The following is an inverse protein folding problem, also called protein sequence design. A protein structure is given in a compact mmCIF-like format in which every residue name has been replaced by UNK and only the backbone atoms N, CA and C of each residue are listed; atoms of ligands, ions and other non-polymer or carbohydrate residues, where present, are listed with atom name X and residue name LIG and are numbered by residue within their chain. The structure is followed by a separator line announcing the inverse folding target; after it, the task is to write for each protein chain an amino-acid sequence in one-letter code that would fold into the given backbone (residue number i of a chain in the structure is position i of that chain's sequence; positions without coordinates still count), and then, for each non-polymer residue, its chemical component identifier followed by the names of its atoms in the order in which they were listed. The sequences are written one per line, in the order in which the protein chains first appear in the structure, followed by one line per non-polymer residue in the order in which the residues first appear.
data_IF_879355532557
#
_entry.id   IF_879355532557
#
_cell.length_a   1.000
_cell.length_b   1.000
_cell.length_c   1.000
_cell.angle_alpha   90.00
_cell.angle_beta   90.00
_cell.angle_gamma   90.00
#
_symmetry.space_group_name_H-M   'P 1'
#
loop_
_entity.id
_entity.type
_entity.pdbx_description
1 polymer ?
2 polymer ?
3 water ?
#
loop_
_entity_poly.entity_id
_entity_poly.type
_entity_poly.pdbx_seq_one_letter_code
_entity_poly.pdbx_strand_id
2 'polydeoxyribonucleotide' '(DT)(DA)(DT)(DA)(DC)(DT)(DG)(DT)(DA)(DT)(DA)(DT)(DA)(DT)(DA)(DT)(DA)(DC)(DA)(DG)(DT)(DA)' ?
#
# COMPACT_ATOMS: atom_id res chain seq x y z
N UNK A 2 -23.26 -3.93 20.53
CA UNK A 2 -24.55 -3.18 20.55
C UNK A 2 -24.71 -2.35 19.28
N UNK A 3 -25.74 -2.67 18.51
CA UNK A 3 -26.01 -2.00 17.24
C UNK A 3 -26.64 -0.62 17.44
N UNK A 4 -26.52 0.23 16.42
CA UNK A 4 -27.09 1.57 16.47
C UNK A 4 -28.57 1.54 16.11
N UNK A 5 -29.33 2.47 16.69
CA UNK A 5 -30.74 2.62 16.36
C UNK A 5 -30.91 3.30 15.00
N UNK A 6 -32.14 3.34 14.50
CA UNK A 6 -32.45 3.94 13.20
C UNK A 6 -32.06 5.41 13.12
N UNK A 7 -32.17 6.13 14.23
CA UNK A 7 -31.84 7.54 14.27
C UNK A 7 -30.36 7.79 14.62
N UNK A 8 -29.78 6.89 15.41
CA UNK A 8 -28.35 6.96 15.75
C UNK A 8 -27.46 6.73 14.54
N UNK A 9 -27.91 5.84 13.65
CA UNK A 9 -27.21 5.57 12.39
C UNK A 9 -27.26 6.79 11.48
N UNK A 10 -28.38 7.51 11.51
CA UNK A 10 -28.56 8.73 10.72
C UNK A 10 -27.60 9.84 11.13
N UNK A 11 -27.30 9.93 12.43
CA UNK A 11 -26.33 10.89 12.95
C UNK A 11 -24.92 10.49 12.52
N UNK A 12 -24.59 9.23 12.73
CA UNK A 12 -23.29 8.67 12.31
C UNK A 12 -23.05 8.88 10.82
N UNK A 13 -24.09 8.69 10.02
CA UNK A 13 -24.01 8.91 8.58
C UNK A 13 -23.78 10.38 8.23
N UNK A 14 -24.40 11.27 9.00
CA UNK A 14 -24.25 12.72 8.79
C UNK A 14 -22.84 13.20 9.10
N UNK A 15 -22.29 12.72 10.22
CA UNK A 15 -20.91 13.03 10.61
C UNK A 15 -19.95 12.60 9.51
N UNK A 16 -20.12 11.37 9.02
CA UNK A 16 -19.32 10.81 7.94
C UNK A 16 -19.44 11.64 6.65
N UNK A 17 -20.65 12.14 6.39
CA UNK A 17 -20.91 12.97 5.21
C UNK A 17 -20.29 14.36 5.33
N UNK A 18 -20.40 14.96 6.51
CA UNK A 18 -19.90 16.31 6.76
C UNK A 18 -18.37 16.39 6.72
N UNK A 19 -17.70 15.37 7.25
CA UNK A 19 -16.25 15.25 7.16
C UNK A 19 -15.82 15.12 5.70
N UNK A 20 -16.59 14.34 4.93
CA UNK A 20 -16.31 14.14 3.51
C UNK A 20 -16.56 15.39 2.66
N UNK A 21 -17.45 16.26 3.13
CA UNK A 21 -17.85 17.46 2.39
C UNK A 21 -17.08 18.72 2.79
N UNK A 22 -16.74 18.85 4.06
CA UNK A 22 -16.06 20.04 4.57
C UNK A 22 -14.62 19.81 4.99
N UNK A 23 -14.27 18.56 5.29
CA UNK A 23 -12.92 18.20 5.74
C UNK A 23 -12.77 18.24 7.24
N UNK A 24 -13.86 18.52 7.94
CA UNK A 24 -13.86 18.62 9.40
C UNK A 24 -15.19 18.13 9.99
N UNK A 25 -15.15 17.54 11.21
CA UNK A 25 -16.38 17.10 11.88
C UNK A 25 -17.36 18.23 12.12
N UNK A 26 -18.66 17.91 12.25
CA UNK A 26 -19.66 18.93 12.54
C UNK A 26 -19.68 19.37 14.00
N UNK A 27 -20.20 20.56 14.25
CA UNK A 27 -20.50 21.01 15.59
C UNK A 27 -21.88 20.46 15.95
N UNK A 28 -22.20 20.47 17.24
CA UNK A 28 -23.52 20.02 17.72
C UNK A 28 -24.65 20.83 17.10
N UNK A 29 -24.40 22.12 16.87
CA UNK A 29 -25.36 23.02 16.22
C UNK A 29 -25.53 22.68 14.74
N UNK A 30 -24.45 22.23 14.10
CA UNK A 30 -24.49 21.85 12.69
C UNK A 30 -25.20 20.52 12.47
N UNK A 31 -25.01 19.57 13.40
CA UNK A 31 -25.73 18.30 13.39
C UNK A 31 -27.23 18.57 13.55
N UNK A 32 -27.57 19.43 14.51
CA UNK A 32 -28.95 19.82 14.79
C UNK A 32 -29.62 20.51 13.59
N UNK A 33 -28.91 21.46 12.99
CA UNK A 33 -29.40 22.20 11.82
C UNK A 33 -29.67 21.28 10.63
N UNK A 34 -28.73 20.36 10.38
CA UNK A 34 -28.81 19.45 9.24
C UNK A 34 -29.87 18.36 9.37
N UNK A 35 -30.07 17.88 10.59
CA UNK A 35 -31.06 16.82 10.85
C UNK A 35 -32.44 17.38 11.18
N UNK A 36 -32.50 18.65 11.57
CA UNK A 36 -33.76 19.34 11.83
C UNK A 36 -34.11 19.46 13.30
N UNK A 37 -33.11 19.27 14.17
CA UNK A 37 -33.32 19.43 15.61
C UNK A 37 -33.35 20.92 15.96
N UNK A 38 -34.33 21.31 16.77
CA UNK A 38 -34.44 22.68 17.25
C UNK A 38 -33.48 22.93 18.41
N UNK A 39 -32.90 21.85 18.94
CA UNK A 39 -31.97 21.93 20.06
C UNK A 39 -30.69 21.15 19.76
N UNK A 40 -29.52 21.79 20.02
CA UNK A 40 -28.22 21.14 19.86
C UNK A 40 -28.00 20.02 20.89
N UNK A 41 -28.76 20.05 21.98
CA UNK A 41 -28.71 19.01 23.00
C UNK A 41 -29.15 17.65 22.47
N UNK A 42 -30.05 17.67 21.49
CA UNK A 42 -30.48 16.46 20.81
C UNK A 42 -29.30 15.79 20.09
N UNK A 43 -28.44 16.61 19.50
CA UNK A 43 -27.23 16.13 18.84
C UNK A 43 -26.21 15.64 19.88
N UNK A 44 -26.09 16.39 20.97
CA UNK A 44 -25.15 16.08 22.05
C UNK A 44 -25.38 14.69 22.64
N UNK A 45 -26.62 14.42 23.07
CA UNK A 45 -26.97 13.15 23.69
C UNK A 45 -26.96 11.99 22.70
N UNK A 46 -27.18 12.32 21.42
CA UNK A 46 -27.01 11.35 20.33
C UNK A 46 -25.56 10.95 20.14
N UNK A 47 -24.65 11.91 20.34
CA UNK A 47 -23.22 11.66 20.26
C UNK A 47 -22.73 10.82 21.44
N UNK A 48 -23.25 11.12 22.62
CA UNK A 48 -22.94 10.37 23.85
C UNK A 48 -23.33 8.90 23.74
N UNK A 49 -24.44 8.64 23.05
CA UNK A 49 -24.93 7.29 22.81
C UNK A 49 -24.01 6.54 21.83
N UNK A 50 -23.57 7.24 20.78
CA UNK A 50 -22.65 6.68 19.80
C UNK A 50 -21.28 6.39 20.41
N UNK A 51 -20.89 7.22 21.38
CA UNK A 51 -19.65 7.02 22.13
C UNK A 51 -19.77 5.82 23.08
N UNK A 52 -20.98 5.62 23.61
CA UNK A 52 -21.27 4.47 24.47
C UNK A 52 -21.35 3.17 23.67
N UNK A 53 -21.84 3.26 22.44
CA UNK A 53 -21.85 2.13 21.52
C UNK A 53 -20.45 1.79 21.01
N UNK A 54 -19.57 2.79 20.98
CA UNK A 54 -18.17 2.60 20.61
C UNK A 54 -17.89 2.73 19.12
N UNK A 55 -18.63 3.60 18.45
CA UNK A 55 -18.39 3.88 17.03
C UNK A 55 -17.69 5.22 16.84
N UNK A 56 -17.88 6.13 17.79
CA UNK A 56 -17.19 7.42 17.77
C UNK A 56 -16.46 7.69 19.09
N UNK A 57 -15.58 8.68 19.07
CA UNK A 57 -14.91 9.15 20.27
C UNK A 57 -15.11 10.66 20.38
N UNK A 58 -15.53 11.11 21.56
CA UNK A 58 -15.71 12.54 21.82
C UNK A 58 -14.51 13.08 22.58
N UNK A 59 -13.79 14.00 21.95
CA UNK A 59 -12.66 14.68 22.59
C UNK A 59 -13.22 15.80 23.47
N UNK A 60 -13.05 15.64 24.77
CA UNK A 60 -13.64 16.54 25.75
C UNK A 60 -13.08 17.95 25.66
N UNK A 61 -13.97 18.93 25.52
CA UNK A 61 -13.58 20.34 25.44
C UNK A 61 -13.35 20.85 24.03
N UNK A 62 -12.74 20.01 23.20
CA UNK A 62 -12.37 20.38 21.83
C UNK A 62 -13.59 20.61 20.94
N UNK A 63 -13.56 21.70 20.17
CA UNK A 63 -14.58 21.99 19.18
C UNK A 63 -14.47 21.03 18.01
N UNK A 64 -15.62 20.60 17.47
CA UNK A 64 -15.67 19.59 16.41
C UNK A 64 -14.89 18.32 16.78
N UNK A 65 -14.94 17.96 18.06
CA UNK A 65 -14.17 16.83 18.59
C UNK A 65 -14.89 15.51 18.46
N UNK A 66 -15.09 15.07 17.22
CA UNK A 66 -15.70 13.78 16.93
C UNK A 66 -14.75 12.92 16.11
N UNK A 67 -14.28 11.82 16.69
CA UNK A 67 -13.41 10.88 15.99
C UNK A 67 -14.21 9.66 15.57
N UNK A 68 -14.13 9.32 14.29
CA UNK A 68 -14.76 8.09 13.79
C UNK A 68 -13.81 6.92 14.02
N UNK A 69 -14.27 5.93 14.78
CA UNK A 69 -13.41 4.80 15.17
C UNK A 69 -13.43 3.66 14.14
N UNK A 75 -5.87 -3.27 6.85
CA UNK A 75 -5.74 -3.66 5.45
C UNK A 75 -5.80 -5.16 5.26
N UNK A 76 -5.14 -5.66 4.20
CA UNK A 76 -5.13 -7.08 3.87
C UNK A 76 -4.42 -7.90 4.95
N UNK A 77 -5.11 -8.91 5.51
CA UNK A 77 -4.57 -9.70 6.61
C UNK A 77 -3.70 -10.88 6.16
N UNK A 78 -2.58 -11.06 6.86
CA UNK A 78 -1.71 -12.21 6.66
C UNK A 78 -2.20 -13.34 7.56
N UNK A 79 -2.89 -14.32 6.96
CA UNK A 79 -3.53 -15.38 7.74
C UNK A 79 -2.67 -16.64 7.98
N UNK A 80 -1.45 -16.65 7.42
CA UNK A 80 -0.52 -17.74 7.66
C UNK A 80 0.43 -18.03 6.51
N UNK A 81 0.80 -19.30 6.37
CA UNK A 81 1.76 -19.73 5.35
C UNK A 81 1.15 -20.69 4.32
N UNK A 82 1.55 -20.51 3.06
CA UNK A 82 1.16 -21.43 1.99
C UNK A 82 2.37 -22.23 1.51
N UNK A 83 2.15 -23.53 1.29
CA UNK A 83 3.24 -24.43 0.90
C UNK A 83 3.54 -24.36 -0.59
N UNK A 84 4.81 -24.12 -0.90
CA UNK A 84 5.32 -24.19 -2.27
C UNK A 84 6.43 -25.23 -2.32
N UNK A 85 6.11 -26.45 -1.91
CA UNK A 85 7.08 -27.54 -1.85
C UNK A 85 7.43 -27.96 -0.44
N UNK A 86 7.73 -26.97 0.40
CA UNK A 86 8.12 -27.21 1.80
C UNK A 86 6.90 -27.43 2.71
N UNK A 87 7.02 -28.34 3.70
CA UNK A 87 5.92 -28.67 4.62
C UNK A 87 5.43 -27.49 5.45
N UNK A 88 4.14 -27.51 5.78
CA UNK A 88 3.51 -26.45 6.59
C UNK A 88 3.77 -26.67 8.08
N UNK A 94 -4.00 -16.47 11.24
CA UNK A 94 -3.90 -15.05 11.58
C UNK A 94 -2.53 -14.71 12.17
N UNK A 95 -1.89 -13.68 11.63
CA UNK A 95 -0.57 -13.24 12.09
C UNK A 95 -0.46 -11.72 12.20
N UNK A 96 -0.65 -11.02 11.09
CA UNK A 96 -0.53 -9.57 11.05
C UNK A 96 -1.36 -8.88 9.97
N UNK A 97 -1.30 -7.56 9.94
CA UNK A 97 -2.04 -6.75 8.98
C UNK A 97 -1.11 -5.91 8.10
N UNK A 98 -1.43 -5.86 6.81
CA UNK A 98 -0.67 -5.06 5.84
C UNK A 98 -1.61 -4.12 5.09
N UNK A 99 -1.32 -2.82 5.15
CA UNK A 99 -2.17 -1.80 4.55
C UNK A 99 -1.94 -1.71 3.03
N UNK A 100 -2.54 -2.66 2.31
CA UNK A 100 -2.46 -2.71 0.86
C UNK A 100 -3.88 -2.63 0.27
N UNK A 101 -4.03 -1.88 -0.82
CA UNK A 101 -5.32 -1.72 -1.49
C UNK A 101 -5.84 -3.05 -2.04
N UNK A 102 -7.10 -3.41 -1.68
CA UNK A 102 -7.71 -4.66 -2.14
C UNK A 102 -8.10 -4.62 -3.62
N UNK A 103 -8.62 -3.47 -4.07
CA UNK A 103 -9.05 -3.30 -5.46
C UNK A 103 -7.89 -2.99 -6.41
N UNK A 104 -6.67 -3.29 -5.97
CA UNK A 104 -5.48 -3.14 -6.78
C UNK A 104 -5.30 -4.37 -7.69
N UNK A 105 -5.99 -5.45 -7.33
CA UNK A 105 -5.89 -6.73 -8.04
C UNK A 105 -7.18 -7.06 -8.79
N UNK A 106 -7.09 -8.00 -9.73
CA UNK A 106 -8.24 -8.44 -10.52
C UNK A 106 -8.32 -9.96 -10.55
N UNK A 107 -9.31 -10.55 -9.83
CA UNK A 107 -10.28 -9.89 -8.95
C UNK A 107 -9.66 -9.40 -7.63
N UNK A 108 -10.44 -8.63 -6.87
CA UNK A 108 -9.97 -8.03 -5.61
C UNK A 108 -9.40 -9.05 -4.63
N UNK A 109 -8.26 -8.72 -4.03
CA UNK A 109 -7.64 -9.57 -3.02
C UNK A 109 -8.38 -9.48 -1.70
N UNK A 110 -8.48 -10.61 -1.00
CA UNK A 110 -9.19 -10.68 0.29
C UNK A 110 -8.24 -10.91 1.46
N UNK A 111 -7.19 -11.69 1.24
CA UNK A 111 -6.18 -11.99 2.26
C UNK A 111 -4.80 -12.28 1.67
N UNK A 112 -3.80 -12.37 2.54
CA UNK A 112 -2.41 -12.63 2.13
C UNK A 112 -1.83 -13.88 2.79
N UNK A 113 -1.03 -14.61 2.03
CA UNK A 113 -0.31 -15.78 2.56
C UNK A 113 1.19 -15.71 2.26
N UNK A 114 2.00 -15.96 3.29
CA UNK A 114 3.45 -16.00 3.14
C UNK A 114 3.86 -17.32 2.48
N UNK A 115 4.46 -17.21 1.29
CA UNK A 115 4.88 -18.39 0.52
C UNK A 115 6.09 -19.06 1.15
N UNK A 116 5.99 -20.37 1.34
CA UNK A 116 7.08 -21.17 1.90
C UNK A 116 7.53 -22.23 0.90
N UNK A 117 8.65 -21.98 0.24
CA UNK A 117 9.21 -22.90 -0.75
C UNK A 117 9.47 -22.26 -2.09
N UNK A 118 10.06 -23.04 -3.01
CA UNK A 118 10.50 -22.53 -4.31
C UNK A 118 9.93 -23.31 -5.49
N UNK A 119 8.72 -23.87 -5.33
CA UNK A 119 8.09 -24.65 -6.39
C UNK A 119 7.48 -23.77 -7.48
N UNK A 120 7.22 -22.51 -7.15
CA UNK A 120 6.66 -21.56 -8.12
C UNK A 120 7.71 -20.50 -8.51
N UNK A 121 8.97 -20.93 -8.53
CA UNK A 121 10.12 -20.08 -8.82
C UNK A 121 10.04 -19.43 -10.20
N UNK A 122 9.76 -20.24 -11.22
CA UNK A 122 9.81 -19.81 -12.62
C UNK A 122 8.81 -18.71 -13.00
N UNK A 123 7.80 -18.48 -12.16
CA UNK A 123 6.84 -17.40 -12.41
C UNK A 123 6.95 -16.26 -11.37
N UNK A 124 8.11 -16.14 -10.75
CA UNK A 124 8.42 -15.02 -9.87
C UNK A 124 7.81 -15.07 -8.48
N UNK A 125 7.32 -16.24 -8.09
CA UNK A 125 6.84 -16.45 -6.73
C UNK A 125 7.94 -17.15 -5.93
N UNK A 126 8.51 -16.43 -4.97
CA UNK A 126 9.70 -16.86 -4.26
C UNK A 126 9.40 -17.20 -2.81
N UNK A 127 10.33 -17.91 -2.17
CA UNK A 127 10.23 -18.26 -0.75
C UNK A 127 10.25 -17.00 0.11
N UNK A 128 9.14 -16.74 0.80
CA UNK A 128 9.01 -15.58 1.67
C UNK A 128 8.08 -14.51 1.12
N UNK A 129 7.66 -14.67 -0.13
CA UNK A 129 6.77 -13.71 -0.79
C UNK A 129 5.36 -13.73 -0.18
N UNK A 130 4.72 -12.56 -0.14
CA UNK A 130 3.36 -12.46 0.34
C UNK A 130 2.39 -12.59 -0.83
N UNK A 131 1.68 -13.71 -0.88
CA UNK A 131 0.78 -14.03 -1.97
C UNK A 131 -0.61 -13.44 -1.73
N UNK A 132 -1.02 -12.56 -2.64
CA UNK A 132 -2.36 -11.97 -2.60
C UNK A 132 -3.38 -12.95 -3.14
N UNK A 133 -4.42 -13.23 -2.34
CA UNK A 133 -5.41 -14.25 -2.67
C UNK A 133 -6.84 -13.70 -2.63
N UNK A 134 -7.62 -14.06 -3.65
CA UNK A 134 -9.04 -13.75 -3.69
C UNK A 134 -9.85 -14.96 -3.22
N UNK A 135 -10.61 -14.77 -2.15
CA UNK A 135 -11.39 -15.85 -1.54
C UNK A 135 -12.50 -16.35 -2.47
N UNK A 136 -12.30 -17.56 -2.99
CA UNK A 136 -13.26 -18.19 -3.90
C UNK A 136 -13.05 -19.71 -3.97
N UNK A 137 -14.10 -20.42 -4.37
CA UNK A 137 -14.01 -21.86 -4.65
C UNK A 137 -14.03 -22.10 -6.15
N UNK A 138 -14.48 -21.10 -6.91
CA UNK A 138 -14.57 -21.17 -8.36
C UNK A 138 -13.25 -20.78 -9.03
N UNK A 139 -12.48 -21.79 -9.41
CA UNK A 139 -11.22 -21.59 -10.13
C UNK A 139 -11.13 -22.55 -11.30
N UNK A 140 -10.72 -22.03 -12.45
CA UNK A 140 -10.56 -22.83 -13.65
C UNK A 140 -9.17 -23.46 -13.72
N UNK A 141 -9.02 -24.45 -14.58
CA UNK A 141 -7.72 -25.07 -14.84
C UNK A 141 -6.77 -24.09 -15.52
N UNK A 142 -5.48 -24.21 -15.21
CA UNK A 142 -4.47 -23.30 -15.75
C UNK A 142 -4.21 -22.11 -14.84
N UNK A 143 -5.13 -21.86 -13.92
CA UNK A 143 -4.99 -20.75 -12.97
C UNK A 143 -4.20 -21.18 -11.74
N UNK A 144 -3.46 -20.24 -11.16
CA UNK A 144 -2.70 -20.50 -9.93
C UNK A 144 -3.65 -20.47 -8.74
N UNK A 145 -3.74 -21.60 -8.05
CA UNK A 145 -4.72 -21.78 -6.98
C UNK A 145 -4.05 -22.00 -5.62
N UNK A 146 -4.76 -21.58 -4.57
CA UNK A 146 -4.38 -21.87 -3.20
C UNK A 146 -5.28 -22.99 -2.70
N UNK A 147 -4.75 -24.22 -2.69
CA UNK A 147 -5.53 -25.40 -2.35
C UNK A 147 -5.07 -26.04 -1.04
N UNK A 148 -6.00 -26.71 -0.36
CA UNK A 148 -5.70 -27.35 0.92
C UNK A 148 -5.85 -28.87 0.83
N UNK A 149 -4.76 -29.58 1.10
CA UNK A 149 -4.74 -31.04 1.08
C UNK A 149 -4.44 -31.58 2.47
N UNK A 150 -5.46 -32.16 3.11
CA UNK A 150 -5.35 -32.72 4.46
C UNK A 150 -4.71 -31.74 5.45
N UNK A 151 -5.36 -30.59 5.62
CA UNK A 151 -4.90 -29.51 6.52
C UNK A 151 -3.52 -28.92 6.17
N UNK A 152 -3.12 -29.05 4.91
CA UNK A 152 -1.89 -28.45 4.42
C UNK A 152 -2.18 -27.58 3.19
N UNK A 153 -2.11 -26.26 3.40
CA UNK A 153 -2.38 -25.28 2.36
C UNK A 153 -1.21 -25.26 1.35
N UNK A 154 -1.54 -25.38 0.07
CA UNK A 154 -0.54 -25.51 -0.99
C UNK A 154 -0.86 -24.60 -2.18
N UNK A 155 0.17 -23.98 -2.75
CA UNK A 155 0.02 -23.14 -3.94
C UNK A 155 0.63 -23.83 -5.17
N UNK A 156 -0.19 -23.95 -6.22
CA UNK A 156 0.23 -24.57 -7.49
C UNK A 156 -0.73 -24.19 -8.61
N UNK A 157 -0.39 -24.60 -9.84
CA UNK A 157 -1.26 -24.39 -10.99
C UNK A 157 -2.27 -25.54 -11.10
N UNK A 158 -3.55 -25.19 -11.20
CA UNK A 158 -4.64 -26.16 -11.13
C UNK A 158 -4.87 -26.92 -12.43
N UNK A 159 -5.11 -28.22 -12.29
CA UNK A 159 -5.50 -29.08 -13.41
C UNK A 159 -6.39 -30.21 -12.91
N UNK A 160 -7.69 -29.92 -12.77
CA UNK A 160 -8.66 -30.91 -12.29
C UNK A 160 -9.25 -31.72 -13.45
N UNK A 161 -9.33 -33.03 -13.25
CA UNK A 161 -9.88 -33.95 -14.23
C UNK A 161 -10.85 -34.92 -13.54
N UNK A 162 -11.85 -34.34 -12.86
CA UNK A 162 -12.84 -35.12 -12.13
C UNK A 162 -12.33 -35.54 -10.76
N UNK A 163 -12.09 -36.85 -10.61
CA UNK A 163 -11.57 -37.40 -9.35
C UNK A 163 -10.06 -37.28 -9.22
N UNK A 164 -9.38 -37.05 -10.35
CA UNK A 164 -7.94 -36.83 -10.36
C UNK A 164 -7.66 -35.33 -10.49
N UNK A 165 -6.92 -34.80 -9.51
CA UNK A 165 -6.52 -33.39 -9.53
C UNK A 165 -5.00 -33.26 -9.49
N UNK A 166 -4.45 -32.63 -10.52
CA UNK A 166 -3.01 -32.37 -10.60
C UNK A 166 -2.73 -30.95 -10.15
N UNK A 167 -1.72 -30.81 -9.28
CA UNK A 167 -1.25 -29.51 -8.85
C UNK A 167 0.15 -29.27 -9.39
N UNK A 168 0.23 -28.49 -10.47
CA UNK A 168 1.47 -28.31 -11.21
C UNK A 168 2.34 -27.19 -10.64
N UNK A 169 3.64 -27.47 -10.47
CA UNK A 169 4.58 -26.45 -10.01
C UNK A 169 5.18 -25.68 -11.17
N UNK A 170 5.81 -24.55 -10.87
CA UNK A 170 6.57 -23.80 -11.86
C UNK A 170 8.06 -23.89 -11.51
N UNK A 171 8.59 -25.10 -11.65
CA UNK A 171 9.99 -25.41 -11.35
C UNK A 171 10.37 -26.74 -12.00
N UNK A 172 11.55 -26.78 -12.59
CA UNK A 172 12.06 -27.97 -13.28
C UNK A 172 12.39 -29.13 -12.32
N UNK A 173 12.78 -28.77 -11.10
CA UNK A 173 13.19 -29.75 -10.10
C UNK A 173 12.00 -30.36 -9.34
N UNK A 174 10.91 -29.59 -9.23
CA UNK A 174 9.73 -30.03 -8.50
C UNK A 174 8.77 -30.85 -9.35
N UNK A 175 8.21 -31.89 -8.74
CA UNK A 175 7.25 -32.77 -9.40
C UNK A 175 5.80 -32.36 -9.08
N UNK A 176 4.86 -32.63 -10.02
CA UNK A 176 3.45 -32.31 -9.79
C UNK A 176 2.80 -33.19 -8.73
N UNK A 177 2.03 -32.57 -7.85
CA UNK A 177 1.30 -33.28 -6.79
C UNK A 177 -0.02 -33.80 -7.35
N UNK A 178 -0.17 -35.12 -7.38
CA UNK A 178 -1.39 -35.76 -7.87
C UNK A 178 -2.29 -36.12 -6.68
N UNK A 179 -3.51 -35.60 -6.69
CA UNK A 179 -4.46 -35.80 -5.61
C UNK A 179 -5.71 -36.53 -6.09
N UNK A 180 -6.11 -37.56 -5.36
CA UNK A 180 -7.35 -38.28 -5.61
C UNK A 180 -8.37 -37.91 -4.53
N UNK A 181 -9.50 -37.35 -4.95
CA UNK A 181 -10.54 -36.90 -4.02
C UNK A 181 -11.26 -38.04 -3.32
N UNK A 182 -11.22 -39.23 -3.91
CA UNK A 182 -11.89 -40.42 -3.38
C UNK A 182 -11.21 -40.96 -2.11
N UNK A 183 -10.02 -40.45 -1.81
CA UNK A 183 -9.26 -40.89 -0.63
C UNK A 183 -8.53 -39.75 0.11
N UNK A 184 -8.56 -38.55 -0.46
CA UNK A 184 -7.95 -37.37 0.17
C UNK A 184 -8.88 -36.16 0.18
N UNK A 185 -8.81 -35.39 1.26
CA UNK A 185 -9.62 -34.17 1.39
C UNK A 185 -9.02 -33.03 0.58
N UNK A 186 -9.90 -32.30 -0.11
CA UNK A 186 -9.49 -31.20 -0.99
C UNK A 186 -10.41 -30.00 -0.82
N UNK A 187 -9.82 -28.83 -0.62
CA UNK A 187 -10.58 -27.58 -0.49
C UNK A 187 -9.88 -26.44 -1.24
N UNK A 188 -10.61 -25.82 -2.15
CA UNK A 188 -10.13 -24.62 -2.82
C UNK A 188 -10.28 -23.43 -1.87
N UNK A 189 -9.15 -22.88 -1.43
CA UNK A 189 -9.16 -21.74 -0.53
C UNK A 189 -9.37 -20.43 -1.29
N UNK A 190 -8.70 -20.30 -2.43
CA UNK A 190 -8.84 -19.11 -3.26
C UNK A 190 -7.94 -19.04 -4.49
N UNK A 191 -8.05 -17.94 -5.21
CA UNK A 191 -7.27 -17.70 -6.43
C UNK A 191 -6.14 -16.72 -6.14
N UNK A 192 -4.93 -17.07 -6.60
CA UNK A 192 -3.76 -16.19 -6.47
C UNK A 192 -3.85 -15.05 -7.48
N UNK A 193 -4.03 -13.84 -6.98
CA UNK A 193 -4.25 -12.66 -7.83
C UNK A 193 -3.05 -11.72 -7.93
N UNK A 194 -2.04 -11.95 -7.09
CA UNK A 194 -0.83 -11.13 -7.09
C UNK A 194 0.19 -11.51 -6.03
N UNK A 195 1.34 -10.85 -6.06
CA UNK A 195 2.45 -11.12 -5.15
C UNK A 195 3.09 -9.82 -4.64
N UNK A 196 3.35 -9.77 -3.33
CA UNK A 196 4.07 -8.64 -2.72
C UNK A 196 5.35 -9.16 -2.06
N UNK A 197 6.47 -8.51 -2.37
CA UNK A 197 7.75 -8.84 -1.75
C UNK A 197 8.30 -7.63 -1.01
N UNK A 198 8.76 -7.84 0.23
CA UNK A 198 9.29 -6.76 1.06
C UNK A 198 10.59 -7.11 1.78
N UNK A 199 10.88 -8.41 1.88
CA UNK A 199 12.10 -8.88 2.52
C UNK A 199 11.84 -9.92 3.59
N UNK B 2 4.80 31.14 -6.61
CA UNK B 2 4.69 31.31 -5.13
C UNK B 2 5.01 29.99 -4.40
N UNK B 3 6.28 29.86 -3.98
CA UNK B 3 6.72 28.70 -3.22
C UNK B 3 6.65 28.96 -1.72
N UNK B 4 6.52 27.89 -0.95
CA UNK B 4 6.41 28.00 0.51
C UNK B 4 7.79 28.13 1.15
N UNK B 5 7.87 28.94 2.20
CA UNK B 5 9.10 29.05 3.00
C UNK B 5 9.28 27.82 3.88
N UNK B 6 10.46 27.68 4.47
CA UNK B 6 10.77 26.54 5.33
C UNK B 6 9.78 26.36 6.47
N UNK B 7 9.40 27.47 7.11
CA UNK B 7 8.47 27.44 8.24
C UNK B 7 7.03 27.24 7.79
N UNK B 8 6.67 27.83 6.65
CA UNK B 8 5.33 27.68 6.08
C UNK B 8 5.06 26.23 5.67
N UNK B 9 6.09 25.56 5.17
CA UNK B 9 5.99 24.14 4.82
C UNK B 9 5.80 23.28 6.07
N UNK B 10 6.47 23.66 7.15
CA UNK B 10 6.37 22.94 8.43
C UNK B 10 4.97 23.03 9.02
N UNK B 11 4.34 24.20 8.89
CA UNK B 11 2.95 24.40 9.32
C UNK B 11 2.00 23.56 8.46
N UNK B 12 2.23 23.56 7.15
CA UNK B 12 1.45 22.76 6.23
C UNK B 12 1.57 21.26 6.54
N UNK B 13 2.79 20.82 6.84
CA UNK B 13 3.07 19.43 7.22
C UNK B 13 2.50 19.09 8.59
N UNK B 14 2.27 20.11 9.42
CA UNK B 14 1.69 19.91 10.74
C UNK B 14 0.19 19.66 10.64
N UNK B 15 -0.50 20.49 9.84
CA UNK B 15 -1.94 20.35 9.63
C UNK B 15 -2.27 19.00 9.02
N UNK B 16 -1.55 18.63 7.96
CA UNK B 16 -1.70 17.34 7.30
C UNK B 16 -1.52 16.18 8.28
N UNK B 17 -0.54 16.32 9.18
CA UNK B 17 -0.26 15.32 10.20
C UNK B 17 -1.35 15.28 11.27
N UNK B 18 -1.83 16.45 11.66
CA UNK B 18 -2.85 16.56 12.71
C UNK B 18 -4.23 16.09 12.24
N UNK B 19 -4.51 16.25 10.95
CA UNK B 19 -5.73 15.74 10.35
C UNK B 19 -5.64 14.21 10.22
N UNK B 20 -4.45 13.71 9.89
CA UNK B 20 -4.22 12.28 9.72
C UNK B 20 -4.27 11.52 11.04
N UNK B 21 -3.95 12.20 12.14
CA UNK B 21 -3.93 11.58 13.46
C UNK B 21 -5.24 11.72 14.23
N UNK B 22 -5.76 12.95 14.31
CA UNK B 22 -6.94 13.25 15.13
C UNK B 22 -8.25 13.24 14.35
N UNK B 23 -8.17 13.34 13.02
CA UNK B 23 -9.36 13.38 12.18
C UNK B 23 -9.95 14.77 12.01
N UNK B 24 -9.26 15.76 12.56
CA UNK B 24 -9.71 17.16 12.53
C UNK B 24 -8.53 18.12 12.38
N UNK B 25 -8.76 19.26 11.71
CA UNK B 25 -7.72 20.28 11.58
C UNK B 25 -7.37 20.92 12.93
N UNK B 26 -6.13 21.39 13.09
CA UNK B 26 -5.71 22.03 14.34
C UNK B 26 -6.29 23.43 14.53
N UNK B 27 -6.29 23.89 15.78
CA UNK B 27 -6.63 25.28 16.08
C UNK B 27 -5.36 26.11 15.95
N UNK B 28 -5.51 27.43 15.99
CA UNK B 28 -4.36 28.34 15.98
C UNK B 28 -3.46 28.11 17.20
N UNK B 29 -4.10 27.85 18.35
CA UNK B 29 -3.38 27.60 19.60
C UNK B 29 -2.64 26.26 19.58
N UNK B 30 -3.23 25.26 18.93
CA UNK B 30 -2.62 23.92 18.83
C UNK B 30 -1.41 23.92 17.91
N UNK B 31 -1.46 24.71 16.84
CA UNK B 31 -0.32 24.90 15.95
C UNK B 31 0.81 25.60 16.72
N UNK B 32 0.46 26.69 17.40
CA UNK B 32 1.39 27.45 18.21
C UNK B 32 2.05 26.60 19.30
N UNK B 33 1.25 25.75 19.95
CA UNK B 33 1.74 24.89 21.02
C UNK B 33 2.71 23.83 20.52
N UNK B 34 2.36 23.19 19.40
CA UNK B 34 3.16 22.09 18.85
C UNK B 34 4.47 22.57 18.22
N UNK B 35 4.43 23.74 17.59
CA UNK B 35 5.62 24.30 16.94
C UNK B 35 6.49 25.12 17.88
N UNK B 36 5.94 25.50 19.03
CA UNK B 36 6.70 26.18 20.07
C UNK B 36 6.43 27.67 20.21
N UNK B 37 5.50 28.19 19.42
CA UNK B 37 5.15 29.61 19.48
C UNK B 37 4.42 29.94 20.78
N UNK B 38 4.75 31.08 21.36
CA UNK B 38 4.10 31.56 22.58
C UNK B 38 2.85 32.37 22.28
N UNK B 39 2.66 32.70 21.00
CA UNK B 39 1.49 33.46 20.55
C UNK B 39 0.75 32.72 19.43
N UNK B 40 -0.57 32.55 19.57
CA UNK B 40 -1.41 31.93 18.54
C UNK B 40 -1.50 32.76 17.27
N UNK B 41 -1.18 34.06 17.38
CA UNK B 41 -1.16 34.97 16.25
C UNK B 41 -0.07 34.63 15.23
N UNK B 42 1.03 34.05 15.73
CA UNK B 42 2.11 33.57 14.87
C UNK B 42 1.62 32.47 13.93
N UNK B 43 0.76 31.61 14.46
CA UNK B 43 0.11 30.56 13.67
C UNK B 43 -0.92 31.16 12.72
N UNK B 44 -1.62 32.20 13.18
CA UNK B 44 -2.66 32.86 12.39
C UNK B 44 -2.10 33.45 11.09
N UNK B 45 -1.09 34.31 11.22
CA UNK B 45 -0.48 34.97 10.06
C UNK B 45 0.25 33.98 9.16
N UNK B 46 0.66 32.84 9.72
CA UNK B 46 1.22 31.75 8.93
C UNK B 46 0.16 31.08 8.07
N UNK B 47 -1.05 30.90 8.63
CA UNK B 47 -2.17 30.35 7.89
C UNK B 47 -2.62 31.30 6.78
N UNK B 48 -2.68 32.59 7.11
CA UNK B 48 -3.05 33.63 6.15
C UNK B 48 -2.09 33.66 4.96
N UNK B 49 -0.82 33.41 5.23
CA UNK B 49 0.22 33.35 4.20
C UNK B 49 0.08 32.11 3.34
N UNK B 50 -0.32 31.00 3.96
CA UNK B 50 -0.59 29.75 3.25
C UNK B 50 -1.82 29.89 2.36
N UNK B 51 -2.77 30.71 2.82
CA UNK B 51 -4.00 30.99 2.08
C UNK B 51 -3.73 31.85 0.84
N UNK B 52 -2.81 32.81 0.99
CA UNK B 52 -2.42 33.68 -0.13
C UNK B 52 -1.66 32.93 -1.21
N UNK B 53 -0.84 31.97 -0.79
CA UNK B 53 -0.09 31.12 -1.72
C UNK B 53 -0.94 29.98 -2.27
N UNK B 54 -2.16 29.85 -1.73
CA UNK B 54 -3.17 28.95 -2.28
C UNK B 54 -2.99 27.47 -2.04
N UNK B 55 -2.37 27.13 -0.90
CA UNK B 55 -2.22 25.72 -0.50
C UNK B 55 -3.30 25.29 0.49
N UNK B 56 -3.82 26.25 1.25
CA UNK B 56 -4.92 25.99 2.18
C UNK B 56 -6.08 26.97 1.96
N UNK B 57 -7.21 26.68 2.61
CA UNK B 57 -8.37 27.56 2.59
C UNK B 57 -8.87 27.73 4.02
N UNK B 58 -9.10 28.98 4.41
CA UNK B 58 -9.58 29.28 5.76
C UNK B 58 -11.07 29.57 5.75
N UNK B 59 -11.82 28.72 6.44
CA UNK B 59 -13.27 28.91 6.58
C UNK B 59 -13.51 29.95 7.66
N UNK B 60 -14.04 31.10 7.25
CA UNK B 60 -14.20 32.26 8.13
C UNK B 60 -15.23 32.00 9.23
N UNK B 61 -14.83 32.27 10.47
CA UNK B 61 -15.70 32.11 11.63
C UNK B 61 -15.64 30.71 12.23
N UNK B 62 -15.53 29.70 11.36
CA UNK B 62 -15.54 28.31 11.77
C UNK B 62 -14.29 27.91 12.55
N UNK B 63 -14.49 27.27 13.69
CA UNK B 63 -13.40 26.72 14.48
C UNK B 63 -12.75 25.57 13.74
N UNK B 64 -11.41 25.52 13.77
CA UNK B 64 -10.62 24.52 13.03
C UNK B 64 -10.94 24.57 11.53
N UNK B 65 -11.29 25.74 11.04
CA UNK B 65 -11.68 25.93 9.64
C UNK B 65 -10.51 26.00 8.70
N UNK B 66 -9.72 24.93 8.66
CA UNK B 66 -8.59 24.83 7.76
C UNK B 66 -8.84 23.71 6.75
N UNK B 67 -8.92 24.09 5.48
CA UNK B 67 -9.18 23.15 4.41
C UNK B 67 -7.96 23.07 3.50
N UNK B 68 -7.37 21.89 3.42
CA UNK B 68 -6.19 21.66 2.57
C UNK B 68 -6.58 21.59 1.10
N UNK B 69 -5.76 22.19 0.24
CA UNK B 69 -6.04 22.23 -1.19
C UNK B 69 -4.99 21.46 -2.00
N UNK B 75 -1.19 7.72 -2.71
CA UNK B 75 -0.20 6.72 -2.30
C UNK B 75 1.06 6.77 -3.13
N UNK B 76 1.63 5.60 -3.40
CA UNK B 76 2.87 5.49 -4.18
C UNK B 76 2.62 5.71 -5.67
N UNK B 77 3.42 6.59 -6.30
CA UNK B 77 3.26 6.89 -7.72
C UNK B 77 4.04 5.95 -8.64
N UNK B 78 3.43 5.60 -9.77
CA UNK B 78 4.09 4.87 -10.84
C UNK B 78 4.56 5.88 -11.89
N UNK B 79 5.86 6.14 -11.91
CA UNK B 79 6.43 7.19 -12.76
C UNK B 79 6.57 6.80 -14.23
N UNK B 80 6.98 5.56 -14.49
CA UNK B 80 7.15 5.08 -15.86
C UNK B 80 7.54 3.62 -15.96
N UNK B 81 8.60 3.35 -16.70
CA UNK B 81 9.10 1.99 -16.89
C UNK B 81 10.61 1.86 -16.64
N UNK B 82 11.02 0.69 -16.15
CA UNK B 82 12.45 0.38 -15.97
C UNK B 82 12.85 -0.82 -16.84
N UNK B 83 13.97 -0.68 -17.54
CA UNK B 83 14.46 -1.72 -18.43
C UNK B 83 15.15 -2.85 -17.67
N UNK B 84 14.71 -4.08 -17.94
CA UNK B 84 15.36 -5.27 -17.42
C UNK B 84 15.77 -6.16 -18.59
N UNK B 85 16.55 -5.60 -19.51
CA UNK B 85 16.99 -6.30 -20.71
C UNK B 85 16.49 -5.65 -21.99
N UNK B 86 15.20 -5.33 -22.02
CA UNK B 86 14.58 -4.71 -23.20
C UNK B 86 14.67 -3.19 -23.15
N UNK B 94 5.54 10.34 -14.37
CA UNK B 94 4.11 10.42 -14.07
C UNK B 94 3.28 9.56 -15.03
N UNK B 95 2.54 8.61 -14.48
CA UNK B 95 1.70 7.71 -15.27
C UNK B 95 0.46 7.24 -14.51
N UNK B 96 0.66 6.74 -13.29
CA UNK B 96 -0.44 6.24 -12.46
C UNK B 96 -0.16 6.28 -10.97
N UNK B 97 -1.22 6.24 -10.18
CA UNK B 97 -1.11 6.23 -8.72
C UNK B 97 -1.66 4.95 -8.11
N UNK B 98 -0.95 4.43 -7.11
CA UNK B 98 -1.35 3.21 -6.40
C UNK B 98 -1.34 3.44 -4.90
N UNK B 99 -2.40 2.99 -4.23
CA UNK B 99 -2.55 3.17 -2.79
C UNK B 99 -1.89 2.01 -2.02
N UNK B 100 -0.55 2.05 -1.97
CA UNK B 100 0.24 1.07 -1.23
C UNK B 100 0.97 1.78 -0.09
N UNK B 101 1.12 1.08 1.04
CA UNK B 101 1.83 1.61 2.20
C UNK B 101 3.32 1.80 1.88
N UNK B 102 3.83 3.04 2.02
CA UNK B 102 5.25 3.32 1.79
C UNK B 102 6.15 2.76 2.88
N UNK B 103 5.63 2.70 4.12
CA UNK B 103 6.39 2.19 5.26
C UNK B 103 6.27 0.67 5.44
N UNK B 104 5.94 -0.02 4.35
CA UNK B 104 5.84 -1.47 4.34
C UNK B 104 7.19 -2.08 3.96
N UNK B 105 8.09 -1.25 3.44
CA UNK B 105 9.40 -1.68 2.97
C UNK B 105 10.52 -1.06 3.80
N UNK B 106 11.69 -1.69 3.76
CA UNK B 106 12.87 -1.20 4.49
C UNK B 106 14.08 -1.03 3.57
N UNK B 107 14.48 0.22 3.29
CA UNK B 107 13.84 1.48 3.73
C UNK B 107 12.55 1.78 2.98
N UNK B 108 11.84 2.82 3.44
CA UNK B 108 10.53 3.19 2.90
C UNK B 108 10.55 3.49 1.41
N UNK B 109 9.62 2.89 0.68
CA UNK B 109 9.50 3.10 -0.77
C UNK B 109 8.96 4.48 -1.08
N UNK B 110 9.51 5.12 -2.11
CA UNK B 110 9.11 6.46 -2.51
C UNK B 110 8.26 6.46 -3.78
N UNK B 111 8.59 5.58 -4.72
CA UNK B 111 7.84 5.46 -5.98
C UNK B 111 7.93 4.05 -6.58
N UNK B 112 7.02 3.76 -7.51
CA UNK B 112 6.98 2.48 -8.20
C UNK B 112 7.47 2.59 -9.64
N UNK B 113 7.91 1.47 -10.21
CA UNK B 113 8.44 1.44 -11.57
C UNK B 113 8.14 0.12 -12.26
N UNK B 114 7.43 0.19 -13.39
CA UNK B 114 7.02 -0.99 -14.15
C UNK B 114 8.21 -1.66 -14.84
N UNK B 115 8.54 -2.86 -14.39
CA UNK B 115 9.68 -3.62 -14.92
C UNK B 115 9.40 -4.12 -16.35
N UNK B 116 10.32 -3.80 -17.26
CA UNK B 116 10.21 -4.20 -18.66
C UNK B 116 11.37 -5.09 -19.07
N UNK B 117 11.18 -6.40 -18.94
CA UNK B 117 12.21 -7.37 -19.31
C UNK B 117 12.37 -8.48 -18.29
N UNK B 118 13.17 -9.48 -18.64
CA UNK B 118 13.32 -10.69 -17.83
C UNK B 118 14.76 -10.95 -17.37
N UNK B 119 15.55 -9.88 -17.24
CA UNK B 119 16.95 -10.02 -16.83
C UNK B 119 17.10 -10.31 -15.34
N UNK B 120 16.08 -9.96 -14.56
CA UNK B 120 16.10 -10.21 -13.12
C UNK B 120 15.14 -11.33 -12.75
N UNK B 121 15.07 -12.34 -13.62
CA UNK B 121 14.14 -13.46 -13.49
C UNK B 121 14.43 -14.34 -12.27
N UNK B 122 15.70 -14.67 -12.06
CA UNK B 122 16.12 -15.64 -11.04
C UNK B 122 15.87 -15.23 -9.59
N UNK B 123 15.63 -13.93 -9.36
CA UNK B 123 15.30 -13.45 -8.02
C UNK B 123 13.84 -12.98 -7.91
N UNK B 124 13.03 -13.33 -8.91
CA UNK B 124 11.58 -13.11 -8.86
C UNK B 124 11.10 -11.75 -9.29
N UNK B 125 11.90 -11.07 -10.13
CA UNK B 125 11.47 -9.81 -10.73
C UNK B 125 11.15 -10.07 -12.20
N UNK B 126 9.88 -9.98 -12.54
CA UNK B 126 9.39 -10.39 -13.85
C UNK B 126 8.94 -9.20 -14.70
N UNK B 127 8.75 -9.45 -15.99
CA UNK B 127 8.23 -8.45 -16.91
C UNK B 127 6.80 -8.08 -16.51
N UNK B 128 6.60 -6.79 -16.21
CA UNK B 128 5.29 -6.30 -15.81
C UNK B 128 5.13 -6.08 -14.31
N UNK B 129 6.15 -6.46 -13.54
CA UNK B 129 6.15 -6.27 -12.09
C UNK B 129 6.34 -4.81 -11.73
N UNK B 130 5.66 -4.37 -10.67
CA UNK B 130 5.84 -3.02 -10.16
C UNK B 130 6.95 -3.05 -9.10
N UNK B 131 8.03 -2.33 -9.38
CA UNK B 131 9.20 -2.33 -8.51
C UNK B 131 9.15 -1.17 -7.51
N UNK B 132 9.15 -1.50 -6.22
CA UNK B 132 9.18 -0.51 -5.15
C UNK B 132 10.60 0.05 -5.00
N UNK B 133 10.72 1.36 -5.10
CA UNK B 133 12.03 2.02 -5.10
C UNK B 133 12.12 3.15 -4.06
N UNK B 134 13.16 3.09 -3.24
CA UNK B 134 13.49 4.15 -2.29
C UNK B 134 14.49 5.11 -2.94
N UNK B 135 14.13 6.39 -3.01
CA UNK B 135 14.95 7.39 -3.70
C UNK B 135 16.20 7.78 -2.90
N UNK B 136 17.33 7.20 -3.30
CA UNK B 136 18.62 7.49 -2.67
C UNK B 136 19.77 7.25 -3.65
N UNK B 137 20.88 7.96 -3.43
CA UNK B 137 22.08 7.78 -4.25
C UNK B 137 23.15 7.02 -3.46
N UNK B 138 22.87 6.73 -2.19
CA UNK B 138 23.76 5.98 -1.31
C UNK B 138 23.49 4.47 -1.45
N UNK B 139 24.22 3.84 -2.37
CA UNK B 139 24.08 2.41 -2.61
C UNK B 139 25.44 1.70 -2.55
N UNK B 140 25.41 0.44 -2.14
CA UNK B 140 26.62 -0.36 -1.99
C UNK B 140 26.61 -1.55 -2.96
N UNK B 141 27.77 -2.18 -3.14
CA UNK B 141 27.90 -3.34 -4.02
C UNK B 141 27.09 -4.54 -3.52
N UNK B 142 26.41 -5.21 -4.46
CA UNK B 142 25.59 -6.37 -4.13
C UNK B 142 24.11 -6.05 -4.02
N UNK B 143 23.79 -4.77 -3.84
CA UNK B 143 22.40 -4.33 -3.72
C UNK B 143 21.74 -4.21 -5.09
N UNK B 144 20.44 -4.53 -5.15
CA UNK B 144 19.66 -4.36 -6.37
C UNK B 144 19.31 -2.88 -6.49
N UNK B 145 19.73 -2.28 -7.59
CA UNK B 145 19.68 -0.82 -7.74
C UNK B 145 18.95 -0.39 -9.02
N UNK B 146 18.38 0.82 -8.98
CA UNK B 146 17.78 1.45 -10.14
C UNK B 146 18.71 2.56 -10.63
N UNK B 147 19.32 2.36 -11.79
CA UNK B 147 20.30 3.29 -12.33
C UNK B 147 19.90 3.80 -13.71
N UNK B 148 20.51 4.92 -14.12
CA UNK B 148 20.23 5.52 -15.42
C UNK B 148 21.49 5.60 -16.28
N UNK B 149 21.44 4.92 -17.43
CA UNK B 149 22.56 4.91 -18.37
C UNK B 149 22.16 5.65 -19.65
N UNK B 150 22.59 6.91 -19.75
CA UNK B 150 22.28 7.79 -20.89
C UNK B 150 20.78 7.80 -21.22
N UNK B 151 20.00 8.40 -20.32
CA UNK B 151 18.54 8.51 -20.45
C UNK B 151 17.80 7.16 -20.52
N UNK B 152 18.45 6.08 -20.06
CA UNK B 152 17.82 4.77 -20.02
C UNK B 152 17.86 4.18 -18.61
N UNK B 153 16.67 4.09 -18.00
CA UNK B 153 16.52 3.58 -16.64
C UNK B 153 16.62 2.05 -16.64
N UNK B 154 17.53 1.50 -15.83
CA UNK B 154 17.80 0.07 -15.82
C UNK B 154 17.88 -0.47 -14.38
N UNK B 155 17.30 -1.65 -14.17
CA UNK B 155 17.35 -2.33 -12.88
C UNK B 155 18.34 -3.51 -12.96
N UNK B 156 19.28 -3.54 -12.02
CA UNK B 156 20.28 -4.60 -11.95
C UNK B 156 20.97 -4.63 -10.59
N UNK B 157 21.84 -5.63 -10.40
CA UNK B 157 22.64 -5.76 -9.19
C UNK B 157 23.96 -5.01 -9.38
N UNK B 158 24.24 -4.08 -8.48
CA UNK B 158 25.39 -3.19 -8.59
C UNK B 158 26.71 -3.85 -8.23
N UNK B 159 27.76 -3.50 -8.98
CA UNK B 159 29.13 -3.88 -8.66
C UNK B 159 30.07 -2.76 -9.10
N UNK B 160 30.26 -1.78 -8.22
CA UNK B 160 31.10 -0.62 -8.50
C UNK B 160 32.57 -0.91 -8.19
N UNK B 161 33.44 -0.60 -9.15
CA UNK B 161 34.89 -0.79 -8.99
C UNK B 161 35.64 0.45 -9.47
N UNK B 162 35.43 1.58 -8.79
CA UNK B 162 36.03 2.85 -9.14
C UNK B 162 35.36 3.49 -10.35
N UNK B 163 36.02 3.37 -11.50
CA UNK B 163 35.48 3.88 -12.76
C UNK B 163 34.65 2.84 -13.51
N UNK B 164 35.04 1.57 -13.36
CA UNK B 164 34.36 0.46 -14.02
C UNK B 164 33.18 -0.04 -13.19
N UNK B 165 31.99 0.47 -13.50
CA UNK B 165 30.76 0.05 -12.84
C UNK B 165 30.10 -1.07 -13.62
N UNK B 166 29.88 -2.20 -12.96
CA UNK B 166 29.29 -3.38 -13.58
C UNK B 166 27.87 -3.58 -13.05
N UNK B 167 26.90 -3.59 -13.97
CA UNK B 167 25.51 -3.87 -13.62
C UNK B 167 25.14 -5.29 -14.02
N UNK B 168 25.03 -6.16 -13.02
CA UNK B 168 24.79 -7.58 -13.25
C UNK B 168 23.31 -7.94 -13.20
N UNK B 169 22.84 -8.75 -14.17
CA UNK B 169 21.47 -9.25 -14.15
C UNK B 169 21.37 -10.59 -13.40
N UNK B 170 20.15 -10.97 -13.05
CA UNK B 170 19.90 -12.27 -12.43
C UNK B 170 19.23 -13.21 -13.43
N UNK B 171 19.98 -13.54 -14.48
CA UNK B 171 19.54 -14.42 -15.55
C UNK B 171 20.74 -14.97 -16.30
N UNK B 172 20.74 -16.27 -16.56
CA UNK B 172 21.86 -16.94 -17.24
C UNK B 172 21.95 -16.59 -18.72
N UNK B 173 20.85 -16.10 -19.29
CA UNK B 173 20.79 -15.71 -20.70
C UNK B 173 21.29 -14.28 -20.93
N UNK B 174 21.22 -13.45 -19.90
CA UNK B 174 21.57 -12.04 -20.01
C UNK B 174 23.00 -11.75 -19.54
N UNK B 175 23.71 -10.97 -20.35
CA UNK B 175 25.09 -10.56 -20.06
C UNK B 175 25.12 -9.24 -19.27
N UNK B 176 26.15 -9.06 -18.40
CA UNK B 176 26.26 -7.86 -17.58
C UNK B 176 26.52 -6.59 -18.40
N UNK B 177 25.98 -5.47 -17.93
CA UNK B 177 26.22 -4.18 -18.56
C UNK B 177 27.40 -3.50 -17.89
N UNK B 178 28.48 -3.31 -18.65
CA UNK B 178 29.68 -2.66 -18.15
C UNK B 178 29.65 -1.17 -18.53
N UNK B 179 29.70 -0.32 -17.52
CA UNK B 179 29.62 1.14 -17.73
C UNK B 179 30.89 1.82 -17.23
N UNK B 180 31.49 2.63 -18.10
CA UNK B 180 32.66 3.43 -17.76
C UNK B 180 32.24 4.86 -17.47
N UNK B 181 32.50 5.32 -16.25
CA UNK B 181 32.08 6.65 -15.78
C UNK B 181 32.80 7.81 -16.47
N UNK B 182 33.96 7.52 -17.05
CA UNK B 182 34.77 8.54 -17.71
C UNK B 182 34.26 8.90 -19.11
N UNK B 183 33.32 8.10 -19.62
CA UNK B 183 32.76 8.32 -20.96
C UNK B 183 31.23 8.16 -21.05
N UNK B 184 30.62 7.59 -20.01
CA UNK B 184 29.17 7.37 -20.00
C UNK B 184 28.50 8.06 -18.82
N UNK B 185 27.29 8.58 -19.06
CA UNK B 185 26.50 9.24 -18.02
C UNK B 185 25.86 8.21 -17.11
N UNK B 186 26.05 8.41 -15.80
CA UNK B 186 25.53 7.48 -14.79
C UNK B 186 24.82 8.25 -13.68
N UNK B 187 23.59 7.82 -13.37
CA UNK B 187 22.81 8.41 -12.30
C UNK B 187 22.06 7.33 -11.53
N UNK B 188 22.37 7.20 -10.24
CA UNK B 188 21.65 6.29 -9.36
C UNK B 188 20.30 6.91 -9.02
N UNK B 189 19.23 6.29 -9.50
CA UNK B 189 17.87 6.79 -9.28
C UNK B 189 17.35 6.38 -7.91
N UNK B 190 17.67 5.16 -7.49
CA UNK B 190 17.25 4.67 -6.18
C UNK B 190 17.54 3.20 -5.93
N UNK B 191 17.20 2.75 -4.73
CA UNK B 191 17.40 1.37 -4.31
C UNK B 191 16.11 0.56 -4.41
N UNK B 192 16.20 -0.64 -4.99
CA UNK B 192 15.06 -1.54 -5.08
C UNK B 192 14.78 -2.19 -3.73
N UNK B 193 13.61 -1.91 -3.17
CA UNK B 193 13.25 -2.37 -1.83
C UNK B 193 12.20 -3.49 -1.83
N UNK B 194 11.43 -3.57 -2.91
CA UNK B 194 10.38 -4.59 -3.02
C UNK B 194 9.74 -4.71 -4.39
N UNK B 195 8.82 -5.67 -4.52
CA UNK B 195 8.15 -5.95 -5.79
C UNK B 195 6.65 -6.18 -5.54
N UNK B 196 5.81 -5.61 -6.40
CA UNK B 196 4.36 -5.82 -6.37
C UNK B 196 3.88 -6.30 -7.73
N UNK B 197 3.23 -7.46 -7.76
CA UNK B 197 2.66 -8.00 -8.99
C UNK B 197 1.13 -7.95 -8.93
N UNK B 198 0.50 -7.48 -10.00
CA UNK B 198 -0.96 -7.29 -10.01
C UNK B 198 -1.65 -7.72 -11.31
N UNK B 199 -1.00 -8.60 -12.08
CA UNK B 199 -1.56 -9.11 -13.32
C UNK B 199 -2.79 -9.97 -13.11
N UNK B 200 -3.65 -10.04 -14.11
CA UNK B 200 -4.86 -10.86 -14.04
C UNK B 200 -4.77 -12.11 -14.92
N UNK B 201 -3.76 -12.93 -14.65
CA UNK B 201 -3.45 -14.07 -15.53
C UNK B 201 -4.28 -15.32 -15.25
N UNK B 202 -4.67 -16.00 -16.32
CA UNK B 202 -5.46 -17.22 -16.23
C UNK B 202 -4.53 -18.43 -16.08
#
# INVERSE_FOLDING_TARGET
MKALTARQQEVFDLIRDHISQTGMPPTRAEIAQRLGFRSPNAAEEHLKALARKGVIEIVSGASRGIRLLQEEEEGLPLVGRVAAGEPLLAQQHIEGHYQVDPSLFKPNADFLLRVSGMSMKDIGIMDGDLLAVHKTQDVRNGQVVVARIDDEVTVARLKKQGNKVELLPENSEFKPIVVDLRQQSFTIEGLAVGVIRNGDWL
MKALTARQQEVFDLIRDHISQTGMPPTRAEIAQRLGFRSPNAAEEHLKALARKGVIEIVSGASRGIRLLQEEEEGLPLVGRVAAGEPLLAQQHIEGHYQVDPSLFKPNADFLLRVSGMSMKDIGIMDGDLLAVHKTQDVRNGQVVVARIDDEVTVARLKKQGNKVELLPENSEFKPIVVDLRQQSFTIEGLAVGVIRNGDWL
#
